data_IF_524651531282
#
_entry.id   IF_524651531282
#
_cell.length_a   1.000
_cell.length_b   1.000
_cell.length_c   1.000
_cell.angle_alpha   90.00
_cell.angle_beta   90.00
_cell.angle_gamma   90.00
#
_symmetry.space_group_name_H-M   'P 1'
#
loop_
_entity.id
_entity.type
_entity.pdbx_description
1 polymer ?
#
# COMPACT_ATOMS: atom_id res chain seq x y z
N UNK A 1 4.27 8.30 31.29
CA UNK A 1 4.46 6.84 29.88
C UNK A 1 2.50 6.80 29.21
N UNK A 2 2.23 7.09 28.25
CA UNK A 2 1.05 7.42 27.91
C UNK A 2 1.02 6.10 26.85
N UNK A 3 0.25 4.59 27.45
CA UNK A 3 0.12 3.61 26.41
C UNK A 3 -0.26 3.99 25.04
N UNK A 4 0.53 2.71 24.28
CA UNK A 4 0.26 3.19 22.95
C UNK A 4 -1.27 2.80 22.59
N UNK A 5 -2.03 3.22 21.64
CA UNK A 5 -3.45 3.30 22.03
C UNK A 5 -3.76 1.92 21.33
N UNK A 6 -3.83 0.63 21.95
CA UNK A 6 -4.10 -0.45 21.33
C UNK A 6 -5.16 -0.75 21.07
N UNK A 7 -6.24 -0.04 21.88
CA UNK A 7 -7.69 -0.74 21.58
C UNK A 7 -7.84 -0.54 20.51
N UNK A 8 -7.53 1.20 19.88
CA UNK A 8 -8.26 1.83 18.44
C UNK A 8 -7.95 0.99 17.46
N UNK A 9 -6.40 0.33 17.54
CA UNK A 9 -5.71 -0.24 15.95
C UNK A 9 -6.22 -1.67 16.23
N UNK A 10 -6.26 -2.34 17.87
CA UNK A 10 -6.87 -3.34 17.82
C UNK A 10 -8.56 -3.61 16.99
N UNK A 11 -9.25 -2.74 17.39
CA UNK A 11 -10.55 -2.35 16.85
C UNK A 11 -10.43 -2.46 15.55
N UNK A 12 -9.42 -1.83 14.45
CA UNK A 12 -9.73 -1.73 13.10
C UNK A 12 -8.97 -3.20 12.88
N UNK A 13 -8.13 -3.50 13.06
CA UNK A 13 -7.93 -4.36 13.09
C UNK A 13 -8.96 -5.65 12.82
N UNK A 14 -9.86 -5.77 14.27
CA UNK A 14 -11.06 -6.64 14.23
C UNK A 14 -11.55 -6.54 13.10
N UNK A 15 -12.15 -5.27 12.61
CA UNK A 15 -13.11 -5.14 11.83
C UNK A 15 -12.35 -5.19 10.34
N UNK A 16 -11.30 -5.57 10.20
CA UNK A 16 -10.20 -6.10 8.59
C UNK A 16 -10.32 -7.91 9.49
N UNK A 17 -10.50 -8.40 10.13
CA UNK A 17 -10.59 -9.95 10.47
C UNK A 17 -12.35 -9.94 9.92
N UNK A 18 -13.12 -9.33 10.37
CA UNK A 18 -14.71 -9.60 10.52
C UNK A 18 -15.10 -9.71 8.76
N UNK A 19 -14.56 -8.70 7.82
CA UNK A 19 -14.84 -8.50 6.23
C UNK A 19 -14.35 -9.28 6.00
N UNK A 20 -12.83 -10.11 6.35
CA UNK A 20 -11.90 -11.49 5.86
C UNK A 20 -13.00 -12.16 5.92
N UNK A 21 -13.35 -12.81 7.09
CA UNK A 21 -14.48 -14.00 7.23
C UNK A 21 -15.66 -13.91 6.63
N UNK A 22 -16.47 -12.83 6.68
CA UNK A 22 -17.76 -12.29 6.05
C UNK A 22 -17.23 -12.45 4.12
N UNK A 23 -16.26 -12.04 3.92
CA UNK A 23 -15.55 -12.90 2.55
C UNK A 23 -15.69 -13.88 2.07
N UNK A 24 -14.80 -14.53 2.85
CA UNK A 24 -14.98 -16.16 3.00
C UNK A 24 -16.21 -16.64 2.93
N UNK A 25 -17.17 -16.71 3.95
CA UNK A 25 -18.69 -17.57 3.90
C UNK A 25 -18.82 -16.49 2.68
N UNK A 26 -19.03 -15.90 2.12
CA UNK A 26 -19.81 -15.11 1.06
C UNK A 26 -19.34 -15.93 -0.01
N UNK A 27 -17.89 -16.30 -0.55
CA UNK A 27 -17.14 -16.86 -1.52
C UNK A 27 -17.59 -17.78 -1.42
N UNK A 28 -17.45 -18.84 -0.36
CA UNK A 28 -17.83 -20.56 -0.03
C UNK A 28 -18.92 -20.81 -0.17
N UNK A 29 -20.23 -19.79 -0.33
CA UNK A 29 -21.71 -19.87 -0.29
C UNK A 29 -21.92 -19.61 -1.74
N UNK A 30 -20.87 -19.34 -2.26
CA UNK A 30 -21.33 -19.04 -4.15
C UNK A 30 -21.85 -17.49 -4.30
N UNK A 31 -21.97 -16.70 -3.44
CA UNK A 31 -22.29 -15.27 -3.30
C UNK A 31 -21.68 -14.13 -4.00
N UNK A 32 -20.48 -14.44 -4.70
CA UNK A 32 -20.13 -13.76 -4.91
C UNK A 32 -20.18 -12.21 -6.18
N UNK A 33 -21.17 -12.02 -6.46
CA UNK A 33 -21.82 -11.23 -6.92
C UNK A 33 -22.19 -10.12 -5.61
N UNK A 34 -22.66 -10.32 -4.69
CA UNK A 34 -23.25 -9.77 -3.45
C UNK A 34 -21.45 -9.58 -2.81
N UNK A 35 -20.59 -9.96 -2.97
CA UNK A 35 -19.63 -9.51 -2.04
C UNK A 35 -19.13 -8.61 -2.76
N UNK A 36 -18.96 -8.83 -4.76
CA UNK A 36 -18.51 -7.76 -5.61
C UNK A 36 -19.08 -6.07 -4.87
N UNK A 37 -20.72 -6.61 -4.70
CA UNK A 37 -21.14 -5.38 -5.03
C UNK A 37 -21.09 -4.78 -2.97
N UNK A 38 -20.34 -5.36 -2.25
CA UNK A 38 -20.09 -5.12 -0.94
C UNK A 38 -18.83 -3.87 -1.13
N UNK A 39 -17.95 -5.03 -1.91
CA UNK A 39 -16.20 -4.29 -1.91
C UNK A 39 -16.55 -3.61 -2.81
N UNK A 40 -17.17 -3.15 -3.80
CA UNK A 40 -17.45 -1.88 -4.71
C UNK A 40 -17.12 -1.00 -3.61
N UNK A 41 -17.81 -0.50 -2.70
CA UNK A 41 -18.09 0.63 -2.05
C UNK A 41 -16.59 0.75 -0.99
N UNK A 42 -17.00 -0.60 -0.01
CA UNK A 42 -16.63 -0.86 1.15
C UNK A 42 -14.93 -0.25 0.97
N UNK A 43 -14.29 -0.92 0.03
CA UNK A 43 -12.98 -1.08 -0.33
C UNK A 43 -12.25 0.37 -0.39
N UNK A 44 -13.35 1.23 -1.20
CA UNK A 44 -12.75 2.76 -1.05
C UNK A 44 -12.96 3.76 -0.24
N UNK A 45 -14.05 3.12 0.81
CA UNK A 45 -14.63 3.78 1.93
C UNK A 45 -13.71 3.64 3.02
N UNK A 46 -13.02 2.20 2.88
CA UNK A 46 -12.29 2.07 3.90
C UNK A 46 -10.52 2.97 3.97
N UNK A 47 -10.28 3.64 2.68
CA UNK A 47 -9.03 3.56 2.49
C UNK A 47 -9.37 5.12 2.46
N UNK A 48 -10.83 6.15 2.23
CA UNK A 48 -10.71 7.17 2.24
C UNK A 48 -11.27 7.99 3.80
N UNK A 49 -11.65 6.73 5.11
CA UNK A 49 -12.35 6.93 6.22
C UNK A 49 -10.75 6.51 6.87
N UNK A 50 -10.10 6.03 6.47
CA UNK A 50 -8.29 5.82 7.35
C UNK A 50 -7.49 6.77 6.54
N UNK A 51 -7.01 7.12 5.53
CA UNK A 51 -6.51 8.74 4.97
C UNK A 51 -6.90 9.63 5.74
N UNK A 52 -8.41 9.71 5.72
CA UNK A 52 -8.62 11.35 6.14
C UNK A 52 -8.96 11.09 7.93
N UNK A 53 -8.45 10.19 8.73
CA UNK A 53 -7.87 10.06 9.80
C UNK A 53 -6.46 10.22 10.04
N UNK A 54 -6.08 9.47 9.13
CA UNK A 54 -4.33 9.81 9.02
C UNK A 54 -4.20 11.29 8.89
N UNK A 55 -4.93 11.99 7.68
CA UNK A 55 -4.79 13.15 7.79
C UNK A 55 -4.72 14.01 9.06
N UNK A 56 -6.04 13.79 9.50
CA UNK A 56 -6.16 14.62 10.63
C UNK A 56 -5.35 14.64 11.91
N UNK A 57 -4.63 13.42 11.52
CA UNK A 57 -3.36 12.82 12.71
C UNK A 57 -2.26 13.43 12.39
N UNK A 58 -1.51 13.79 11.36
CA UNK A 58 -0.03 13.95 11.06
C UNK A 58 -0.30 15.34 10.13
N UNK A 59 -1.52 16.28 9.56
CA UNK A 59 -1.58 17.02 9.03
C UNK A 59 -1.07 18.35 9.48
N UNK A 60 -1.44 18.49 11.02
CA UNK A 60 -1.56 19.67 11.93
C UNK A 60 0.12 20.10 12.12
N UNK A 61 1.17 18.85 12.12
CA UNK A 61 2.18 19.15 12.71
C UNK A 61 3.34 19.05 11.67
N UNK A 62 2.95 18.41 10.19
CA UNK A 62 4.23 18.05 9.21
C UNK A 62 4.58 19.29 9.04
N UNK A 63 4.49 20.58 8.93
CA UNK A 63 4.81 21.61 8.49
C UNK A 63 5.91 22.16 9.69
N UNK A 64 5.60 22.01 10.88
CA UNK A 64 6.78 23.05 11.76
C UNK A 64 7.95 22.12 13.09
N UNK A 65 7.61 21.36 12.98
CA UNK A 65 8.73 20.18 13.05
C UNK A 65 9.07 19.13 12.10
N UNK A 66 10.59 18.99 12.22
CA UNK A 66 11.65 18.30 11.18
C UNK A 66 11.40 16.58 11.67
N UNK A 67 10.13 16.25 12.10
CA UNK A 67 9.86 14.78 12.55
C UNK A 67 9.43 13.85 10.75
N UNK A 68 10.67 13.24 9.88
CA UNK A 68 10.48 13.01 9.43
C UNK A 68 9.70 11.45 9.34
N UNK A 69 9.55 10.88 10.69
CA UNK A 69 8.34 9.85 10.70
C UNK A 69 6.90 10.57 10.56
N UNK A 70 6.58 11.74 11.21
CA UNK A 70 5.53 12.35 10.56
C UNK A 70 5.31 12.42 9.31
N UNK A 71 6.34 13.15 8.86
CA UNK A 71 6.13 13.29 7.25
C UNK A 71 5.87 11.84 6.32
N UNK A 72 6.56 10.97 7.07
CA UNK A 72 6.54 9.39 6.63
C UNK A 72 5.15 9.45 6.37
N UNK A 73 4.08 9.20 7.77
CA UNK A 73 2.88 8.77 7.74
C UNK A 73 2.06 9.62 7.23
N UNK A 74 2.31 11.12 7.16
CA UNK A 74 1.32 12.30 6.29
C UNK A 74 1.35 11.94 4.88
N UNK A 75 2.40 11.05 4.10
CA UNK A 75 2.31 10.96 2.59
C UNK A 75 1.57 9.34 2.71
N UNK A 76 1.46 8.57 3.69
CA UNK A 76 1.06 7.47 3.26
C UNK A 76 -0.41 7.72 3.85
N UNK A 77 -1.14 8.98 4.52
CA UNK A 77 -2.38 8.82 4.12
C UNK A 77 -2.82 9.77 3.11
N UNK A 78 -2.45 10.61 2.35
CA UNK A 78 -2.57 10.77 1.53
C UNK A 78 -2.49 9.89 0.17
N UNK A 79 -1.90 9.32 0.36
CA UNK A 79 -1.90 7.77 -0.42
C UNK A 79 -3.03 6.83 -0.44
N UNK A 80 -3.35 6.90 0.91
CA UNK A 80 -4.80 6.40 1.11
C UNK A 80 -5.81 6.94 0.08
N UNK A 81 -5.83 8.02 0.28
CA UNK A 81 -7.21 8.90 -0.18
C UNK A 81 -7.27 8.62 -1.12
N UNK A 82 -5.74 9.08 -2.28
CA UNK A 82 -5.42 8.63 -4.11
C UNK A 82 -6.09 7.04 -4.34
N UNK A 83 -5.90 6.19 -3.42
CA UNK A 83 -6.20 4.61 -3.88
C UNK A 83 -7.57 4.82 -3.44
N UNK A 84 -8.21 5.44 -2.57
CA UNK A 84 -9.72 5.72 -2.41
C UNK A 84 -10.32 6.08 -3.17
N UNK A 85 -9.40 6.96 -4.39
CA UNK A 85 -10.06 8.04 -5.97
C UNK A 85 -9.63 6.72 -6.88
N UNK A 86 -8.65 5.58 -6.58
CA UNK A 86 -8.51 4.51 -7.94
C UNK A 86 -9.25 3.56 -7.72
N UNK A 87 -9.62 2.88 -6.61
CA UNK A 87 -10.99 2.15 -6.22
C UNK A 87 -12.23 2.68 -7.20
N UNK A 88 -12.12 3.69 -6.93
CA UNK A 88 -13.41 4.45 -7.16
C UNK A 88 -14.14 4.22 -8.77
N UNK A 89 -12.84 4.73 -9.47
CA UNK A 89 -11.89 4.83 -10.79
C UNK A 89 -12.13 3.28 -11.39
N UNK A 90 -11.54 2.63 -10.91
CA UNK A 90 -11.58 1.40 -11.04
C UNK A 90 -12.58 0.64 -11.24
N UNK A 91 -13.86 0.88 -9.98
CA UNK A 91 -15.09 0.73 -9.87
C UNK A 91 -15.89 0.96 -10.93
N UNK A 92 -15.89 2.02 -11.30
CA UNK A 92 -16.84 2.70 -12.70
C UNK A 92 -16.30 2.34 -14.05
N UNK A 93 -14.83 1.70 -14.60
CA UNK A 93 -14.59 1.73 -15.70
C UNK A 93 -14.65 -0.01 -15.44
N UNK A 94 -14.72 -0.75 -14.68
CA UNK A 94 -15.30 -1.70 -14.53
C UNK A 94 -16.90 -2.07 -15.03
N UNK A 95 -17.45 -0.94 -15.04
CA UNK A 95 -18.96 -1.19 -15.49
C UNK A 95 -18.71 -0.98 -17.24
N UNK A 96 -18.09 -0.44 -17.95
CA UNK A 96 -17.89 0.07 -19.24
C UNK A 96 -17.02 -0.27 -20.67
N UNK A 97 -16.02 -0.84 -19.75
CA UNK A 97 -14.79 -1.04 -20.44
C UNK A 97 -14.24 -2.44 -20.92
N UNK A 98 -13.30 -2.68 -21.98
CA UNK A 98 -12.90 -4.14 -21.79
C UNK A 98 -11.47 -4.71 -20.50
N UNK A 99 -11.69 -5.77 -20.44
CA UNK A 99 -10.70 -5.86 -19.58
C UNK A 99 -9.50 -5.85 -19.62
N UNK A 100 -8.62 -5.75 -20.52
CA UNK A 100 -7.59 -5.40 -21.18
C UNK A 100 -7.63 -3.50 -20.66
N UNK A 101 -8.27 -2.82 -20.96
CA UNK A 101 -7.88 -1.81 -20.51
C UNK A 101 -8.75 -1.24 -19.30
N UNK A 102 -9.48 -2.21 -18.85
CA UNK A 102 -9.71 -1.59 -17.42
C UNK A 102 -8.42 -1.95 -16.56
N UNK A 103 -7.37 -3.09 -16.75
CA UNK A 103 -6.22 -2.99 -15.98
C UNK A 103 -5.21 -2.07 -15.77
N UNK A 104 -5.49 -1.69 -17.42
CA UNK A 104 -4.16 -0.53 -17.43
C UNK A 104 -4.99 0.63 -16.96
N UNK A 105 -6.14 0.96 -17.61
CA UNK A 105 -6.76 2.00 -16.34
C UNK A 105 -6.45 2.31 -15.10
N UNK A 106 -6.87 1.35 -14.14
CA UNK A 106 -6.67 1.03 -12.78
C UNK A 106 -5.26 1.38 -12.26
N UNK A 107 -4.13 0.04 -13.06
CA UNK A 107 -3.10 0.44 -12.87
C UNK A 107 -2.18 2.22 -12.98
N UNK A 108 -2.58 2.58 -13.74
CA UNK A 108 -2.60 4.10 -14.05
C UNK A 108 -3.13 5.07 -12.86
N UNK A 109 -4.81 4.82 -12.79
CA UNK A 109 -5.04 5.46 -11.64
C UNK A 109 -4.70 5.46 -10.51
N UNK A 110 -3.66 4.06 -9.76
CA UNK A 110 -3.34 3.77 -8.58
C UNK A 110 -2.03 4.25 -8.59
N UNK A 111 -1.21 4.54 -9.36
CA UNK A 111 0.26 5.31 -9.45
C UNK A 111 0.40 6.07 -8.77
N UNK A 112 -0.20 7.37 -8.48
CA UNK A 112 0.08 8.40 -7.47
C UNK A 112 0.30 8.08 -6.26
N UNK A 113 -0.92 7.15 -6.08
CA UNK A 113 -1.16 6.64 -4.48
C UNK A 113 0.42 6.13 -4.17
N UNK A 114 0.66 4.98 -4.91
CA UNK A 114 1.86 4.53 -4.89
C UNK A 114 3.25 5.19 -4.69
N UNK A 115 3.21 5.89 -5.20
CA UNK A 115 4.32 6.94 -5.31
C UNK A 115 4.17 7.75 -4.39
N UNK A 116 3.04 8.18 -3.95
CA UNK A 116 3.55 8.83 -2.42
C UNK A 116 3.65 8.20 -1.33
N UNK A 117 3.04 6.84 -1.33
CA UNK A 117 3.70 5.61 -0.17
C UNK A 117 5.11 5.38 -0.80
N UNK A 118 5.98 5.44 -1.72
CA UNK A 118 7.32 5.76 -2.29
C UNK A 118 8.14 6.84 -1.84
N UNK A 119 7.64 7.78 -1.93
CA UNK A 119 8.33 8.77 -1.27
C UNK A 119 8.27 9.27 0.33
N UNK A 120 7.34 8.71 0.74
CA UNK A 120 7.42 8.63 2.05
C UNK A 120 8.48 7.43 2.97
N UNK A 121 8.65 6.06 2.20
CA UNK A 121 9.54 5.15 2.68
C UNK A 121 10.55 6.16 2.40
N UNK A 122 11.20 6.47 1.24
CA UNK A 122 12.42 7.15 0.73
C UNK A 122 12.80 8.12 1.55
N UNK A 123 11.92 9.37 1.77
CA UNK A 123 12.58 10.20 2.65
C UNK A 123 12.43 10.14 3.98
N UNK A 124 11.78 8.68 4.80
CA UNK A 124 12.25 7.97 6.03
C UNK A 124 13.59 7.44 5.88
N UNK A 125 13.83 6.67 4.90
CA UNK A 125 15.13 5.95 4.71
C UNK A 125 16.28 6.68 4.25
N UNK A 126 15.70 8.02 3.85
CA UNK A 126 17.35 8.99 3.53
C UNK A 126 17.42 9.68 5.06
N UNK A 127 16.59 9.93 5.77
CA UNK A 127 17.07 10.63 7.05
C UNK A 127 17.27 9.51 8.15
N UNK A 128 16.79 8.24 7.70
CA UNK A 128 17.45 7.19 8.57
C UNK A 128 19.27 7.13 8.35
N UNK A 129 19.46 7.13 7.35
CA UNK A 129 20.52 6.90 6.30
C UNK A 129 21.42 8.12 6.81
N UNK A 130 21.11 9.00 6.57
CA UNK A 130 21.58 10.68 7.34
C UNK A 130 22.41 10.32 8.80
N UNK A 131 21.23 9.72 9.64
CA UNK A 131 21.58 9.38 10.89
C UNK A 131 22.54 8.68 11.27
N UNK A 132 22.50 7.69 10.85
CA UNK A 132 23.58 5.98 11.15
C UNK A 132 24.67 6.25 10.06
N UNK A 133 24.51 7.07 9.27
CA UNK A 133 26.22 7.33 8.46
C UNK A 133 26.38 6.54 7.72
N UNK A 134 25.47 5.61 7.24
CA UNK A 134 25.84 4.18 6.35
C UNK A 134 26.45 4.60 5.24
N UNK A 135 25.78 5.40 4.22
CA UNK A 135 25.80 5.64 2.69
C UNK A 135 25.77 7.13 2.54
N UNK A 136 26.59 7.80 1.89
CA UNK A 136 26.25 9.07 1.21
C UNK A 136 24.78 9.29 0.40
N UNK A 137 24.08 10.73 1.13
CA UNK A 137 23.25 10.45 0.47
C UNK A 137 22.99 10.28 -1.35
N UNK A 138 23.41 10.96 -2.16
CA UNK A 138 23.64 10.91 -3.38
C UNK A 138 23.54 9.76 -3.66
N UNK A 139 24.70 8.75 -3.07
CA UNK A 139 24.84 7.12 -4.03
C UNK A 139 24.04 6.55 -3.43
N UNK A 140 22.60 6.62 -2.18
CA UNK A 140 21.65 5.60 -2.36
C UNK A 140 20.71 6.30 -3.56
N UNK A 141 20.62 7.33 -3.81
CA UNK A 141 19.51 7.80 -4.66
C UNK A 141 20.02 7.35 -5.66
N UNK A 142 21.29 7.20 -6.19
CA UNK A 142 21.75 6.40 -7.74
C UNK A 142 21.75 5.12 -7.89
N UNK A 143 21.83 4.45 -6.50
CA UNK A 143 22.03 2.70 -6.30
C UNK A 143 20.60 2.43 -6.75
N UNK A 144 19.21 3.30 -5.80
CA UNK A 144 17.98 2.89 -5.79
C UNK A 144 17.25 2.69 -7.61
N UNK A 145 17.64 3.88 -7.91
CA UNK A 145 17.34 4.49 -9.60
C UNK A 145 18.12 3.47 -10.13
N UNK A 146 19.19 2.90 -10.11
CA UNK A 146 19.91 1.83 -11.30
C UNK A 146 19.00 0.28 -11.19
N UNK A 147 19.14 -0.26 -9.79
CA UNK A 147 18.24 -1.25 -9.39
C UNK A 147 17.15 -1.23 -9.70
N UNK A 148 16.19 -0.50 -9.52
CA UNK A 148 14.91 -0.09 -9.85
C UNK A 148 14.69 -0.14 -11.28
N UNK A 149 15.24 0.56 -12.15
CA UNK A 149 15.51 0.53 -13.80
C UNK A 149 15.87 -1.08 -14.28
N UNK A 150 17.21 -1.56 -13.75
CA UNK A 150 17.09 -2.89 -14.42
C UNK A 150 16.42 -3.73 -14.26
N UNK A 151 16.13 -4.05 -12.67
CA UNK A 151 15.05 -5.27 -12.61
C UNK A 151 13.45 -5.15 -13.06
N UNK A 152 13.02 -3.43 -13.16
CA UNK A 152 11.79 -3.53 -14.48
C UNK A 152 11.96 -3.62 -15.80
N UNK A 153 13.09 -3.55 -16.27
CA UNK A 153 13.44 -4.10 -17.85
C UNK A 153 13.58 -5.28 -17.17
N UNK A 154 13.93 -6.56 -16.44
CA UNK A 154 14.16 -7.59 -16.50
C UNK A 154 12.62 -8.07 -16.10
N UNK A 155 12.11 -7.56 -15.51
CA UNK A 155 10.62 -8.03 -15.47
C UNK A 155 9.58 -7.69 -16.20
N UNK A 156 9.66 -7.00 -17.37
CA UNK A 156 8.92 -6.46 -18.67
C UNK A 156 9.23 -8.08 -19.47
N UNK A 157 10.60 -7.87 -19.47
CA UNK A 157 10.96 -9.63 -20.54
C UNK A 157 10.04 -10.43 -19.62
N UNK A 158 10.20 -10.67 -18.26
CA UNK A 158 9.87 -11.80 -17.65
C UNK A 158 8.39 -11.97 -18.39
N UNK A 159 7.25 -10.68 -17.90
CA UNK A 159 6.09 -11.14 -18.11
C UNK A 159 5.67 -10.82 -19.46
N UNK A 160 6.18 -10.45 -20.62
CA UNK A 160 5.91 -10.55 -21.80
C UNK A 160 6.12 -11.78 -22.41
N UNK A 161 7.38 -12.55 -22.03
CA UNK A 161 7.27 -13.78 -22.07
C UNK A 161 6.38 -15.03 -21.46
N UNK A 162 6.29 -14.69 -20.24
CA UNK A 162 5.56 -15.69 -19.88
C UNK A 162 4.00 -15.40 -19.56
N UNK A 163 3.59 -14.58 -19.91
CA UNK A 163 1.72 -14.30 -19.83
C UNK A 163 1.20 -13.09 -21.05
N UNK A 164 2.00 -13.61 -22.05
CA UNK A 164 1.24 -13.11 -23.80
C UNK A 164 0.02 -12.57 -23.69
N UNK A 165 -1.22 -12.90 -22.48
CA UNK A 165 -2.21 -12.07 -22.55
C UNK A 165 -2.57 -11.25 -21.87
N UNK A 166 -1.39 -10.46 -21.12
CA UNK A 166 -1.70 -9.58 -20.48
C UNK A 166 -1.63 -8.01 -21.94
N UNK A 167 -0.86 -8.53 -22.78
CA UNK A 167 -0.61 -7.26 -23.33
C UNK A 167 0.40 -6.49 -23.18
N UNK A 168 1.46 -5.97 -24.32
CA UNK A 168 2.88 -5.41 -24.03
C UNK A 168 2.90 -4.16 -22.84
N UNK A 169 1.31 -3.18 -23.83
CA UNK A 169 1.06 -1.70 -23.01
C UNK A 169 1.42 -2.07 -21.33
N UNK A 170 0.40 -3.05 -20.65
CA UNK A 170 -0.12 -3.50 -19.43
C UNK A 170 1.07 -3.54 -19.05
N UNK A 171 2.12 -4.62 -19.40
CA UNK A 171 3.39 -5.43 -18.95
C UNK A 171 3.95 -4.30 -18.88
N UNK A 172 4.21 -3.00 -19.24
CA UNK A 172 5.15 -1.99 -19.19
C UNK A 172 4.36 -0.98 -17.47
N UNK A 173 3.47 -0.57 -17.48
CA UNK A 173 3.10 -0.09 -17.08
C UNK A 173 3.23 -1.12 -15.70
N UNK A 174 2.62 -2.42 -15.44
CA UNK A 174 2.43 -2.96 -14.58
C UNK A 174 4.20 -3.15 -13.90
N UNK A 175 4.76 -3.71 -14.86
CA UNK A 175 6.22 -3.77 -14.17
C UNK A 175 6.93 -3.04 -13.01
N UNK A 176 6.62 -1.42 -13.45
CA UNK A 176 7.60 -0.69 -12.07
C UNK A 176 6.56 -0.77 -10.94
N UNK A 177 5.39 -1.03 -10.94
CA UNK A 177 4.61 -0.82 -9.53
C UNK A 177 4.62 -2.46 -9.21
N UNK A 178 5.02 -3.20 -9.41
CA UNK A 178 5.54 -4.55 -8.66
C UNK A 178 6.59 -4.40 -8.82
N UNK A 179 7.98 -3.86 -9.22
CA UNK A 179 9.33 -3.59 -8.76
C UNK A 179 9.44 -2.42 -7.44
N UNK A 180 8.66 -1.64 -8.19
CA UNK A 180 8.65 -0.12 -6.47
C UNK A 180 8.17 -0.92 -5.46
N UNK A 181 7.29 -1.53 -5.55
CA UNK A 181 6.47 -2.38 -4.51
C UNK A 181 7.18 -3.22 -3.85
N UNK A 182 7.86 -4.30 -4.29
CA UNK A 182 9.00 -5.10 -3.98
C UNK A 182 10.05 -3.96 -3.22
N UNK A 183 10.97 -3.50 -4.23
CA UNK A 183 11.59 -2.96 -3.00
C UNK A 183 11.40 -1.73 -1.57
N UNK A 184 10.18 -1.81 -1.97
CA UNK A 184 9.60 -0.68 -0.56
C UNK A 184 9.24 -1.92 -0.04
N UNK A 185 9.12 -3.12 0.20
CA UNK A 185 9.06 -4.52 0.91
C UNK A 185 10.47 -4.45 1.22
N UNK A 186 11.18 -4.46 0.63
CA UNK A 186 12.81 -4.96 0.84
C UNK A 186 13.08 -3.57 2.10
N UNK A 187 12.61 -2.76 1.52
CA UNK A 187 13.31 -1.25 2.38
C UNK A 187 12.97 -1.06 3.95
N UNK A 188 11.63 -2.05 3.80
CA UNK A 188 10.86 -1.18 4.98
C UNK A 188 10.89 -2.93 5.88
N UNK A 189 11.47 -3.84 5.43
CA UNK A 189 11.67 -5.36 6.24
C UNK A 189 13.09 -4.61 6.65
N UNK A 190 14.09 -4.16 6.15
CA UNK A 190 15.13 -3.93 6.68
C UNK A 190 15.03 -2.99 7.81
N UNK A 191 14.02 -1.87 7.73
CA UNK A 191 13.29 -1.10 8.45
C UNK A 191 13.32 -1.77 10.23
N UNK A 192 12.32 -2.54 9.64
CA UNK A 192 11.34 -3.65 11.15
C UNK A 192 12.68 -4.13 11.67
N UNK A 193 13.86 -4.55 11.13
CA UNK A 193 14.77 -5.52 11.48
C UNK A 193 15.79 -4.65 12.62
N UNK A 194 15.91 -3.19 11.86
CA UNK A 194 16.76 -1.94 12.64
C UNK A 194 15.97 -2.03 13.73
N UNK A 195 14.58 -1.33 13.20
CA UNK A 195 14.24 -1.37 14.52
C UNK A 195 13.19 -2.37 15.30
N UNK A 196 13.62 -3.73 15.57
CA UNK A 196 12.40 -4.65 16.38
C UNK A 196 12.56 -4.41 17.62
N UNK A 197 13.45 -3.52 18.37
CA UNK A 197 13.32 -3.46 19.88
C UNK A 197 13.11 -2.66 19.90
N UNK A 198 12.14 -0.93 19.06
CA UNK A 198 11.60 0.42 19.51
C UNK A 198 10.49 -0.27 18.84
N UNK A 199 9.95 0.91 19.97
CA UNK A 199 7.75 1.25 19.78
C UNK A 199 8.13 1.73 18.68
N UNK A 200 8.45 1.89 17.39
CA UNK A 200 8.47 2.20 15.78
C UNK A 200 8.59 0.74 15.32
N UNK A 201 8.74 -0.67 15.73
CA UNK A 201 9.13 -1.52 15.09
C UNK A 201 7.58 -1.83 14.74
N UNK A 202 6.86 -1.85 15.64
CA UNK A 202 5.26 -2.34 15.60
C UNK A 202 4.41 -1.59 14.36
N UNK A 203 4.05 -0.16 14.44
CA UNK A 203 3.55 0.60 12.70
C UNK A 203 4.42 0.14 11.70
N UNK A 204 5.45 0.02 11.62
CA UNK A 204 6.83 -0.62 10.65
C UNK A 204 6.20 -1.86 9.86
N UNK A 205 5.76 -2.36 10.98
CA UNK A 205 5.86 -4.24 10.89
C UNK A 205 3.76 -4.21 10.52
N UNK A 206 2.94 -3.63 10.60
CA UNK A 206 1.69 -3.04 9.85
C UNK A 206 1.92 -2.61 8.85
N UNK A 207 2.44 -1.51 8.91
CA UNK A 207 2.94 -1.18 6.91
C UNK A 207 3.34 -2.56 6.42
N UNK A 208 4.65 -3.13 6.82
CA UNK A 208 5.55 -4.02 6.10
C UNK A 208 4.13 -5.18 5.76
N UNK A 209 2.92 -5.71 6.27
CA UNK A 209 1.95 -6.46 5.70
C UNK A 209 1.28 -6.00 4.82
N UNK A 210 0.43 -4.96 5.31
CA UNK A 210 0.46 -3.26 3.97
C UNK A 210 0.94 -4.22 2.41
N UNK A 211 1.87 -3.74 2.44
CA UNK A 211 2.69 -3.64 1.65
C UNK A 211 2.86 -4.92 0.83
N UNK A 212 3.38 -6.05 1.28
CA UNK A 212 3.06 -7.39 1.11
C UNK A 212 1.62 -7.63 0.61
N UNK A 213 0.82 -7.55 1.16
CA UNK A 213 -1.01 -7.87 0.60
C UNK A 213 -0.95 -6.77 -0.37
N UNK A 214 -0.72 -5.84 -0.40
CA UNK A 214 -0.48 -5.03 -1.88
C UNK A 214 0.59 -5.48 -3.29
N UNK A 215 1.18 -5.85 -2.81
CA UNK A 215 2.22 -6.58 -4.12
C UNK A 215 1.41 -8.33 -4.61
N UNK A 216 1.16 -8.81 -3.43
CA UNK A 216 0.46 -10.23 -3.64
C UNK A 216 -0.70 -9.75 -4.60
N UNK A 217 -1.38 -8.55 -4.02
CA UNK A 217 -2.79 -8.06 -5.40
C UNK A 217 -1.77 -7.73 -6.58
N UNK A 218 -1.18 -7.00 -6.87
CA UNK A 218 -0.11 -6.78 -8.27
C UNK A 218 -0.06 -8.21 -8.83
N UNK A 219 0.99 -9.70 -7.79
CA UNK A 219 1.21 -10.38 -8.86
C UNK A 219 -0.32 -11.23 -9.23
N UNK A 220 -1.44 -11.43 -8.20
CA UNK A 220 -2.45 -11.90 -8.96
C UNK A 220 -2.94 -11.24 -10.07
N UNK A 221 -2.86 -9.78 -10.70
CA UNK A 221 -2.97 -9.49 -11.85
C UNK A 221 -2.69 -10.23 -12.71
N UNK A 222 -1.05 -10.74 -12.83
CA UNK A 222 -0.30 -11.35 -13.41
C UNK A 222 -0.85 -12.64 -13.71
N UNK A 223 -1.68 -13.50 -13.29
CA UNK A 223 -2.26 -14.40 -13.54
C UNK A 223 -3.33 -14.56 -13.58
N UNK A 224 -4.39 -13.58 -13.49
CA UNK A 224 -5.97 -13.97 -13.54
C UNK A 224 -6.53 -13.45 -14.46
N UNK A 225 -7.45 -14.56 -14.50
CA UNK A 225 -8.73 -14.10 -15.91
C UNK A 225 -9.85 -13.78 -15.18
N UNK A 226 -10.23 -12.76 -15.68
CA UNK A 226 -11.80 -12.06 -15.53
C UNK A 226 -12.82 -11.87 -14.80
N UNK A 227 -13.23 -13.43 -13.91
CA UNK A 227 -14.17 -13.22 -13.06
C UNK A 227 -14.33 -13.24 -11.27
N UNK A 228 -13.61 -14.25 -11.18
CA UNK A 228 -13.15 -15.06 -9.64
C UNK A 228 -12.00 -14.20 -9.21
N UNK A 229 -11.41 -13.25 -9.69
CA UNK A 229 -10.18 -12.74 -9.20
C UNK A 229 -10.85 -10.80 -8.30
N UNK A 230 -11.48 -10.56 -9.15
CA UNK A 230 -12.23 -9.51 -9.04
C UNK A 230 -12.54 -8.70 -7.33
N UNK A 231 -13.50 -9.82 -7.00
CA UNK A 231 -14.01 -9.86 -5.48
C UNK A 231 -13.06 -10.11 -4.62
N UNK A 232 -11.64 -11.11 -4.68
CA UNK A 232 -10.83 -11.42 -3.71
C UNK A 232 -9.44 -10.28 -3.68
N UNK A 233 -9.64 -9.53 -5.42
CA UNK A 233 -8.65 -8.33 -5.53
C UNK A 233 -9.33 -7.14 -4.42
N UNK A 234 -10.10 -7.14 -4.61
CA UNK A 234 -10.60 -6.05 -3.57
C UNK A 234 -11.06 -6.32 -2.24
N UNK A 235 -10.86 -7.89 -1.50
CA UNK A 235 -10.15 -7.95 0.13
C UNK A 235 -9.01 -7.57 0.36
N UNK A 236 -8.47 -7.99 -0.55
CA UNK A 236 -6.90 -8.09 -0.72
C UNK A 236 -6.51 -6.80 -0.26
N UNK A 237 -6.99 -5.82 -1.58
CA UNK A 237 -7.07 -4.17 -1.39
C UNK A 237 -7.39 -3.43 -0.24
N UNK A 238 -8.54 -4.04 0.53
CA UNK A 238 -9.24 -3.67 1.95
C UNK A 238 -8.39 -4.07 3.20
N UNK A 239 -7.80 -5.45 3.12
CA UNK A 239 -6.81 -6.02 4.36
C UNK A 239 -6.10 -4.96 4.36
N UNK A 240 -4.82 -4.14 2.80
CA UNK A 240 -3.82 -4.14 2.77
C UNK A 240 -4.08 -2.43 3.44
N UNK A 241 -5.65 -1.35 3.15
CA UNK A 241 -5.56 -0.46 3.78
C UNK A 241 -6.32 -0.24 5.19
N UNK A 242 -6.65 -1.36 5.79
CA UNK A 242 -6.74 -1.79 6.82
C UNK A 242 -5.67 -1.56 7.71
N UNK A 243 -4.50 -3.00 7.35
CA UNK A 243 -3.43 -2.71 8.11
C UNK A 243 -2.71 -1.18 7.81
N UNK A 244 -2.62 -0.47 6.93
CA UNK A 244 -1.81 1.04 7.00
C UNK A 244 -2.57 1.56 8.00
N UNK A 245 -3.98 1.96 7.84
CA UNK A 245 -4.30 2.48 8.69
C UNK A 245 -4.35 2.84 10.35
N UNK A 246 -4.64 1.57 10.41
CA UNK A 246 -3.94 0.87 12.03
C UNK A 246 -2.43 1.23 12.43
N UNK A 247 -1.23 0.81 11.34
CA UNK A 247 -0.49 1.08 11.56
C UNK A 247 -0.51 3.04 11.74
N UNK A 248 -0.89 3.96 10.66
CA UNK A 248 -1.11 5.02 11.14
C UNK A 248 -1.57 5.47 12.19
N UNK A 249 -2.52 4.70 12.84
CA UNK A 249 -3.33 5.16 14.30
C UNK A 249 -2.30 4.84 14.93
N UNK A 250 -1.76 3.38 15.42
CA UNK A 250 -0.72 3.18 16.31
C UNK A 250 0.52 4.16 16.33
N UNK A 251 0.75 4.40 14.99
CA UNK A 251 1.74 5.50 15.04
C UNK A 251 1.68 7.08 15.56
N UNK A 252 0.01 7.72 15.65
CA UNK A 252 -0.09 8.61 16.25
C UNK A 252 0.68 9.02 17.78
N UNK A 253 0.80 8.05 18.74
CA UNK A 253 1.24 8.62 19.85
C UNK A 253 2.66 8.48 20.47
N UNK A 254 3.16 8.32 18.98
CA UNK A 254 4.68 7.85 19.55
C UNK A 254 5.70 9.43 18.70
N UNK A 255 4.99 10.38 18.12
CA UNK A 255 4.98 11.61 17.91
C UNK A 255 4.82 12.38 18.92
N UNK A 256 4.38 12.21 20.00
CA UNK A 256 4.30 12.96 21.50
C UNK A 256 4.89 12.75 22.73
N UNK A 257 6.21 12.04 22.42
CA UNK A 257 7.46 11.93 23.50
C UNK A 257 7.57 12.86 23.95
N UNK A 258 7.84 14.12 23.33
CA UNK A 258 9.13 15.03 23.46
C UNK A 258 8.22 16.27 24.15
N UNK A 259 7.11 16.07 24.75
CA UNK A 259 6.49 17.08 25.95
C UNK A 259 6.25 16.09 27.58
#
# INVERSE_FOLDING_TARGET
MRRTDWLTTVIVISVGMLILVVSFILTTTGNEEILLGIMSVMTPLVALVLGAVGLKCYGRDSGTKDDRFNTFNYWFAIGLIMLSLAEIAGTLVSLSSDFQQTILIIALVQLPGLLLWGIGILQYLRSLNEALGYIKPNNLWIVLFLTTTLSTISIIVIIATQFPTIGFIESIVLSPIIVGLALFVIITTILVVIFRKGFLAKPLFLILGALLLYLVRCLLWLISDVGFVVSIDRVIATEAFILCGAALLMARNLGSMDT
#
